data_IF_338611784955
#
_entry.id   IF_338611784955
#
_cell.length_a   1.000
_cell.length_b   1.000
_cell.length_c   1.000
_cell.angle_alpha   90.00
_cell.angle_beta   90.00
_cell.angle_gamma   90.00
#
_symmetry.space_group_name_H-M   'P 1'
#
loop_
_entity.id
_entity.type
_entity.pdbx_description
1 polymer ?
#
# COMPACT_ATOMS: atom_id res chain seq x y z
N UNK A 1 12.55 34.90 -24.63
CA UNK A 1 12.24 33.34 -25.13
C UNK A 1 11.55 33.90 -26.67
N UNK A 2 12.22 33.44 -27.34
CA UNK A 2 11.90 33.74 -28.90
C UNK A 2 10.60 32.70 -29.37
N UNK A 3 10.03 33.38 -30.15
CA UNK A 3 8.31 32.66 -30.91
C UNK A 3 9.31 31.28 -31.71
N UNK A 4 10.06 31.61 -32.33
CA UNK A 4 10.57 30.95 -33.56
C UNK A 4 11.03 29.08 -33.43
N UNK A 5 11.61 29.19 -32.25
CA UNK A 5 12.51 27.86 -32.49
C UNK A 5 11.17 26.30 -31.65
N UNK A 6 10.21 26.52 -32.43
CA UNK A 6 9.15 25.55 -32.62
C UNK A 6 9.63 24.53 -33.41
N UNK A 7 10.38 24.04 -33.26
CA UNK A 7 10.96 22.56 -34.30
C UNK A 7 9.62 22.14 -34.46
N UNK A 8 8.96 22.03 -35.46
CA UNK A 8 7.79 21.77 -35.46
C UNK A 8 7.27 19.81 -35.10
N UNK A 9 6.27 19.95 -34.19
CA UNK A 9 6.75 18.31 -33.45
C UNK A 9 6.34 17.51 -34.82
N UNK A 10 5.67 17.56 -35.81
CA UNK A 10 5.45 17.03 -36.81
C UNK A 10 7.39 16.52 -37.44
N UNK A 11 8.34 17.40 -36.89
CA UNK A 11 10.11 17.06 -37.86
C UNK A 11 10.45 16.17 -36.72
N UNK A 12 10.03 16.33 -35.48
CA UNK A 12 10.65 15.62 -34.12
C UNK A 12 9.81 14.36 -34.30
N UNK A 13 8.49 14.02 -34.33
CA UNK A 13 8.04 12.28 -34.82
C UNK A 13 8.53 12.06 -36.01
N UNK A 14 8.93 12.66 -37.07
CA UNK A 14 9.46 12.02 -37.84
C UNK A 14 10.52 11.38 -37.88
N UNK A 15 11.62 11.97 -36.85
CA UNK A 15 12.95 11.40 -36.72
C UNK A 15 12.85 10.52 -35.50
N UNK A 16 11.89 10.52 -34.96
CA UNK A 16 12.08 8.97 -34.23
C UNK A 16 11.26 7.68 -34.92
N UNK A 17 10.23 8.17 -35.76
CA UNK A 17 9.86 7.01 -36.79
C UNK A 17 11.12 6.86 -37.88
N UNK A 18 11.66 7.90 -38.42
CA UNK A 18 12.93 7.01 -38.99
C UNK A 18 13.89 6.38 -37.97
N UNK A 19 14.65 6.71 -37.10
CA UNK A 19 15.49 5.96 -36.13
C UNK A 19 14.43 4.53 -35.80
N UNK A 20 13.26 4.65 -35.25
CA UNK A 20 12.78 3.19 -35.43
C UNK A 20 12.53 2.35 -36.70
N UNK A 21 12.77 3.30 -38.00
CA UNK A 21 12.97 2.46 -39.34
C UNK A 21 14.27 2.14 -39.80
N UNK A 22 15.44 2.65 -39.05
CA UNK A 22 16.58 2.12 -39.16
C UNK A 22 16.99 1.62 -38.50
N UNK A 23 17.12 0.83 -37.06
CA UNK A 23 16.73 -0.53 -36.24
C UNK A 23 16.25 -1.40 -36.80
N UNK A 24 15.16 -1.20 -37.93
CA UNK A 24 14.57 -2.53 -38.06
C UNK A 24 15.39 -2.66 -39.43
N UNK A 25 15.65 -1.80 -40.17
CA UNK A 25 16.28 -2.48 -41.45
C UNK A 25 17.98 -2.70 -41.12
N UNK A 26 19.09 -2.35 -39.86
CA UNK A 26 19.76 -2.79 -39.40
C UNK A 26 20.27 -4.04 -38.25
N UNK A 27 18.74 -4.58 -38.33
CA UNK A 27 18.78 -6.09 -37.81
C UNK A 27 18.65 -7.18 -39.03
N UNK A 28 19.49 -6.59 -39.88
CA UNK A 28 19.37 -8.15 -41.30
C UNK A 28 20.65 -8.69 -40.41
N UNK A 29 20.69 -10.26 -40.57
CA UNK A 29 21.86 -11.09 -40.11
C UNK A 29 22.94 -11.12 -41.42
N UNK A 30 23.90 -10.01 -41.70
CA UNK A 30 24.84 -10.40 -42.42
C UNK A 30 25.30 -11.67 -42.95
N UNK A 31 25.18 -12.52 -42.60
CA UNK A 31 25.53 -14.22 -43.33
C UNK A 31 24.45 -15.00 -43.96
N UNK A 32 23.46 -14.57 -44.06
CA UNK A 32 22.21 -14.85 -44.59
C UNK A 32 21.25 -14.09 -44.97
N UNK A 33 21.18 -12.84 -45.36
CA UNK A 33 20.43 -12.02 -45.23
C UNK A 33 19.20 -12.10 -44.77
N UNK A 34 18.68 -13.25 -43.93
CA UNK A 34 17.04 -13.15 -43.32
C UNK A 34 17.05 -12.09 -42.39
N UNK A 35 15.98 -11.49 -42.43
CA UNK A 35 15.78 -10.63 -41.61
C UNK A 35 15.65 -11.37 -39.87
N UNK A 36 16.28 -10.65 -38.79
CA UNK A 36 15.61 -11.08 -37.51
C UNK A 36 14.26 -9.85 -36.63
N UNK A 37 12.87 -10.10 -37.35
CA UNK A 37 12.06 -9.24 -36.98
C UNK A 37 11.92 -9.23 -35.44
N UNK A 38 11.88 -10.54 -34.86
CA UNK A 38 11.70 -10.36 -33.51
C UNK A 38 13.12 -9.55 -32.60
N UNK A 39 14.65 -9.81 -33.18
CA UNK A 39 15.61 -9.24 -32.38
C UNK A 39 15.59 -7.29 -32.81
N UNK A 40 15.00 -6.78 -34.20
CA UNK A 40 14.83 -5.62 -34.12
C UNK A 40 13.63 -5.22 -33.47
N UNK A 41 12.39 -6.25 -33.15
CA UNK A 41 11.11 -5.80 -31.75
C UNK A 41 12.03 -5.16 -30.93
N UNK A 42 12.76 -6.25 -30.43
CA UNK A 42 13.45 -5.87 -29.05
C UNK A 42 14.82 -4.46 -28.88
N UNK A 43 15.25 -4.50 -30.00
CA UNK A 43 16.31 -3.51 -29.82
C UNK A 43 15.45 -2.30 -29.94
N UNK A 44 14.34 -1.99 -30.74
CA UNK A 44 13.20 -1.34 -30.89
C UNK A 44 12.92 -0.49 -29.60
N UNK A 45 12.25 -1.59 -28.78
CA UNK A 45 11.63 -1.35 -27.63
C UNK A 45 12.44 -0.78 -26.80
N UNK A 46 13.77 -1.32 -26.60
CA UNK A 46 14.86 -1.22 -25.55
C UNK A 46 15.01 0.30 -25.68
N UNK A 47 15.67 0.81 -27.02
CA UNK A 47 16.17 2.04 -27.30
C UNK A 47 14.68 2.84 -27.12
N UNK A 48 13.77 2.90 -27.64
CA UNK A 48 12.43 3.87 -27.52
C UNK A 48 11.76 3.75 -26.29
N UNK A 49 11.06 3.10 -25.87
CA UNK A 49 10.37 2.85 -24.70
C UNK A 49 10.99 2.63 -23.50
N UNK A 50 12.59 1.92 -22.97
CA UNK A 50 13.36 1.99 -22.00
C UNK A 50 14.13 3.09 -21.65
N UNK A 51 14.44 3.58 -22.26
CA UNK A 51 15.27 4.56 -22.15
C UNK A 51 14.85 5.65 -22.11
N UNK A 52 15.48 6.97 -20.56
CA UNK A 52 14.15 7.75 -20.01
C UNK A 52 14.05 8.77 -20.92
N UNK A 53 14.99 9.07 -21.25
CA UNK A 53 15.14 10.42 -22.46
C UNK A 53 14.01 10.87 -23.43
N UNK A 54 13.98 9.65 -24.21
CA UNK A 54 14.11 9.67 -25.48
C UNK A 54 12.16 9.13 -25.07
N UNK A 55 11.91 8.23 -24.16
CA UNK A 55 10.11 8.04 -23.72
C UNK A 55 9.67 9.47 -23.11
N UNK A 56 10.33 10.11 -22.33
CA UNK A 56 10.36 11.51 -21.78
C UNK A 56 9.60 12.59 -22.99
N UNK A 57 10.51 12.28 -23.95
CA UNK A 57 10.22 12.69 -25.22
C UNK A 57 9.08 12.49 -25.99
N UNK A 58 8.85 11.16 -26.60
CA UNK A 58 7.67 10.72 -27.14
C UNK A 58 6.70 10.85 -26.50
N UNK A 59 6.50 10.87 -24.83
CA UNK A 59 5.31 10.87 -23.83
C UNK A 59 5.07 12.48 -24.31
N UNK A 60 6.04 13.45 -24.40
CA UNK A 60 5.51 15.16 -24.57
C UNK A 60 4.94 15.31 -25.75
N UNK A 61 5.35 14.74 -27.01
CA UNK A 61 5.09 14.78 -28.43
C UNK A 61 3.90 14.37 -28.72
N UNK A 62 3.20 13.28 -27.46
CA UNK A 62 2.14 12.73 -27.71
C UNK A 62 1.17 13.02 -26.69
N UNK A 63 0.91 14.35 -25.74
CA UNK A 63 0.90 14.73 -25.20
C UNK A 63 -0.06 13.37 -23.46
N UNK A 64 1.34 12.72 -23.26
CA UNK A 64 1.29 12.01 -22.50
C UNK A 64 2.08 12.43 -21.52
N UNK A 65 1.65 12.33 -19.83
CA UNK A 65 1.69 12.94 -18.80
C UNK A 65 2.32 12.49 -17.72
N UNK A 66 1.95 10.96 -17.99
CA UNK A 66 1.80 10.09 -16.84
C UNK A 66 3.19 8.67 -17.28
N UNK A 67 3.37 7.92 -16.12
CA UNK A 67 4.78 7.39 -16.43
C UNK A 67 4.42 6.09 -17.25
N UNK A 68 4.54 5.60 -18.35
CA UNK A 68 4.26 4.91 -18.53
C UNK A 68 4.93 3.03 -18.08
N UNK A 69 5.81 3.07 -16.79
CA UNK A 69 5.92 2.18 -16.07
C UNK A 69 4.65 1.53 -15.20
N UNK A 70 4.09 2.15 -14.78
CA UNK A 70 2.82 1.92 -13.95
C UNK A 70 1.72 1.27 -14.78
N UNK A 71 2.08 1.52 -15.73
CA UNK A 71 0.69 0.57 -16.63
C UNK A 71 1.64 -1.03 -16.90
N UNK A 72 2.97 -0.86 -17.13
CA UNK A 72 2.79 -2.48 -17.41
C UNK A 72 3.07 -3.34 -16.42
N UNK A 73 2.59 -4.58 -16.48
CA UNK A 73 1.92 -5.60 -16.13
C UNK A 73 3.09 -5.95 -14.65
N UNK A 74 2.51 -6.12 -13.62
CA UNK A 74 3.77 -5.90 -12.91
C UNK A 74 4.53 -7.59 -12.56
N UNK A 75 3.41 -8.21 -13.14
CA UNK A 75 4.17 -9.77 -13.43
C UNK A 75 5.48 -9.92 -14.25
N UNK A 76 5.56 -8.56 -15.64
CA UNK A 76 6.83 -8.66 -16.09
C UNK A 76 7.70 -7.22 -16.26
N UNK A 77 7.40 -6.53 -14.94
CA UNK A 77 8.32 -5.47 -14.12
C UNK A 77 9.32 -6.04 -13.73
N UNK A 78 10.08 -7.33 -13.30
CA UNK A 78 11.30 -7.85 -13.04
C UNK A 78 11.78 -8.02 -14.49
N UNK A 79 11.52 -8.36 -15.40
CA UNK A 79 11.92 -8.75 -16.87
C UNK A 79 12.71 -7.58 -17.21
N UNK A 80 11.34 -6.61 -17.30
CA UNK A 80 12.12 -5.14 -17.79
C UNK A 80 12.79 -4.50 -16.92
N UNK A 81 12.67 -4.48 -15.83
CA UNK A 81 13.76 -3.83 -14.66
C UNK A 81 15.65 -4.70 -14.91
N UNK A 82 15.14 -5.90 -15.12
CA UNK A 82 16.27 -6.63 -15.83
C UNK A 82 16.98 -5.94 -16.87
N UNK A 83 15.57 -5.61 -18.45
CA UNK A 83 16.77 -5.19 -19.29
C UNK A 83 17.16 -3.56 -19.15
N UNK A 84 16.42 -3.00 -18.49
CA UNK A 84 16.63 -1.39 -18.25
C UNK A 84 18.35 -1.38 -17.84
N UNK A 85 18.62 -2.06 -16.66
CA UNK A 85 19.58 -2.45 -15.70
C UNK A 85 20.64 -2.69 -16.60
N UNK A 86 20.75 -3.85 -17.87
CA UNK A 86 21.54 -4.22 -18.92
C UNK A 86 22.01 -3.61 -20.04
N UNK A 87 21.01 -2.49 -20.09
CA UNK A 87 21.37 -1.70 -21.88
C UNK A 87 20.95 -0.23 -21.28
N UNK A 88 20.93 0.42 -20.32
CA UNK A 88 20.68 1.98 -19.61
C UNK A 88 21.28 2.33 -18.32
N UNK A 89 21.32 3.18 -18.21
CA UNK A 89 22.27 3.72 -16.93
C UNK A 89 21.15 3.27 -15.41
N UNK A 90 22.12 3.59 -14.37
CA UNK A 90 21.71 3.19 -13.05
C UNK A 90 20.52 4.55 -12.62
N UNK A 91 20.63 6.04 -13.83
CA UNK A 91 19.75 6.42 -13.76
C UNK A 91 17.99 6.08 -14.36
N UNK A 92 18.26 5.28 -15.47
CA UNK A 92 17.04 5.00 -16.18
C UNK A 92 16.36 3.83 -15.26
N UNK A 93 16.79 2.86 -14.78
CA UNK A 93 17.06 1.67 -13.51
C UNK A 93 16.52 2.30 -12.31
N UNK A 94 16.62 3.25 -11.56
CA UNK A 94 16.20 4.43 -10.58
C UNK A 94 14.74 3.98 -10.80
N UNK A 95 14.63 5.19 -12.29
CA UNK A 95 13.14 6.17 -12.55
C UNK A 95 11.97 4.73 -13.01
N UNK A 96 12.70 3.68 -13.47
CA UNK A 96 12.14 2.64 -13.61
C UNK A 96 11.47 1.79 -12.60
N UNK A 97 12.26 1.81 -11.45
CA UNK A 97 12.00 1.36 -10.23
C UNK A 97 10.87 2.25 -9.34
N UNK A 98 11.26 3.12 -9.39
CA UNK A 98 10.73 3.83 -8.44
C UNK A 98 9.00 4.55 -9.04
N UNK A 99 9.12 4.37 -10.45
CA UNK A 99 7.47 4.23 -11.03
C UNK A 99 6.69 3.42 -10.34
N UNK A 100 7.83 1.96 -11.00
CA UNK A 100 6.98 0.67 -10.21
C UNK A 100 6.75 -0.13 -9.04
N UNK A 101 7.18 1.17 -8.60
CA UNK A 101 7.11 -0.06 -7.06
C UNK A 101 6.27 -0.06 -6.54
N UNK A 102 5.10 0.79 -6.37
CA UNK A 102 3.61 0.78 -5.93
C UNK A 102 2.90 0.46 -6.65
N UNK A 103 2.79 0.03 -8.06
CA UNK A 103 2.23 -1.21 -8.55
C UNK A 103 2.46 -2.50 -8.45
N UNK A 104 4.12 -2.71 -8.13
CA UNK A 104 5.19 -3.96 -7.69
C UNK A 104 4.47 -4.59 -6.65
N UNK A 105 4.07 -3.15 -5.66
CA UNK A 105 3.31 -3.75 -4.31
C UNK A 105 2.37 -4.27 -4.48
N UNK A 106 1.34 -3.46 -5.03
CA UNK A 106 0.07 -3.72 -5.37
C UNK A 106 -0.37 -5.47 -5.69
N UNK A 107 0.90 -6.00 -6.74
CA UNK A 107 0.42 -7.53 -7.13
C UNK A 107 1.40 -8.73 -5.94
N UNK A 108 2.07 -7.78 -5.06
CA UNK A 108 2.35 -8.67 -3.95
C UNK A 108 1.06 -9.37 -2.74
N UNK A 109 0.32 -10.52 -3.35
CA UNK A 109 -0.54 -10.73 -2.83
C UNK A 109 -1.37 -9.67 -1.84
N UNK A 110 -1.85 -8.75 -2.72
CA UNK A 110 -2.91 -7.88 -1.68
C UNK A 110 -3.84 -8.28 -0.61
N UNK A 111 -4.65 -9.42 -0.62
CA UNK A 111 -5.04 -10.32 -0.71
C UNK A 111 -4.62 -10.80 0.79
N UNK A 112 -3.20 -11.40 0.72
CA UNK A 112 -2.98 -12.54 1.79
C UNK A 112 -2.25 -10.83 2.77
N UNK A 113 -1.90 -9.88 2.30
CA UNK A 113 -1.51 -8.82 2.89
C UNK A 113 -2.87 -7.98 4.21
N UNK A 114 -4.26 -8.02 3.41
CA UNK A 114 -5.28 -7.24 4.07
C UNK A 114 -6.15 -8.74 4.67
N UNK A 115 -5.63 -9.65 4.26
CA UNK A 115 -6.23 -11.25 5.55
C UNK A 115 -4.96 -10.99 6.26
N UNK A 116 -4.17 -10.96 6.52
CA UNK A 116 -2.76 -10.56 7.68
C UNK A 116 -3.69 -9.22 8.68
N UNK A 117 -3.67 -8.23 7.93
CA UNK A 117 -4.33 -6.94 8.33
C UNK A 117 -5.48 -7.23 9.40
N UNK A 118 -6.28 -7.65 8.57
CA UNK A 118 -7.69 -8.59 9.15
C UNK A 118 -7.29 -9.46 10.72
N UNK A 119 -6.58 -10.57 10.74
CA UNK A 119 -6.28 -11.19 11.47
C UNK A 119 -5.34 -10.62 12.95
N UNK A 120 -4.29 -9.91 12.15
CA UNK A 120 -4.27 -8.82 13.54
C UNK A 120 -5.28 -7.92 14.67
N UNK A 121 -6.18 -7.47 13.82
CA UNK A 121 -7.00 -6.38 14.46
C UNK A 121 -8.21 -7.17 14.91
N UNK A 122 -8.21 -8.53 14.80
CA UNK A 122 -8.95 -9.33 15.16
C UNK A 122 -8.76 -10.01 16.46
N UNK A 123 -7.35 -9.74 16.60
CA UNK A 123 -6.87 -10.50 17.99
C UNK A 123 -6.38 -9.36 18.91
N UNK A 124 -6.64 -7.70 18.31
CA UNK A 124 -6.51 -6.81 19.09
C UNK A 124 -8.01 -6.48 19.69
N UNK A 125 -8.75 -6.90 18.82
CA UNK A 125 -10.33 -6.64 19.16
C UNK A 125 -10.73 -8.31 20.70
N UNK A 126 -10.37 -9.19 20.21
CA UNK A 126 -10.38 -10.49 21.08
C UNK A 126 -9.68 -10.45 22.40
N UNK A 127 -8.17 -9.42 23.07
CA UNK A 127 -7.69 -8.77 23.64
C UNK A 127 -8.04 -7.44 24.23
N UNK A 128 -8.54 -6.93 24.29
CA UNK A 128 -9.86 -6.02 24.83
C UNK A 128 -11.02 -6.29 24.88
N UNK A 129 -11.53 -7.71 24.61
CA UNK A 129 -12.96 -8.15 24.73
C UNK A 129 -12.78 -8.80 26.15
N UNK A 130 -11.63 -9.77 26.39
CA UNK A 130 -10.76 -9.85 27.66
C UNK A 130 -10.58 -9.40 28.92
N UNK A 131 -10.24 -7.92 28.40
CA UNK A 131 -9.91 -6.87 29.52
C UNK A 131 -11.48 -6.29 29.84
N UNK A 132 -12.48 -6.29 29.21
CA UNK A 132 -13.57 -6.15 29.30
C UNK A 132 -14.31 -6.92 30.28
N UNK A 133 -14.20 -7.97 29.75
CA UNK A 133 -14.86 -9.28 31.15
C UNK A 133 -14.28 -9.24 32.42
N UNK A 134 -12.98 -8.95 32.27
CA UNK A 134 -12.21 -8.95 33.66
C UNK A 134 -12.55 -7.54 34.41
N UNK A 135 -12.56 -6.38 33.32
CA UNK A 135 -13.21 -5.59 34.31
C UNK A 135 -14.89 -5.71 35.00
N UNK A 136 -15.41 -6.32 34.01
CA UNK A 136 -16.90 -6.39 34.35
C UNK A 136 -17.15 -7.10 35.65
N UNK A 137 -16.55 -8.85 35.74
CA UNK A 137 -16.21 -9.50 37.04
C UNK A 137 -15.88 -8.75 38.07
N UNK A 138 -15.12 -8.01 37.91
CA UNK A 138 -14.45 -7.25 39.18
C UNK A 138 -15.43 -5.83 39.70
N UNK A 139 -16.38 -5.47 38.75
CA UNK A 139 -17.88 -4.65 39.30
C UNK A 139 -18.60 -5.17 39.58
N UNK A 140 -18.93 -6.61 39.46
CA UNK A 140 -20.35 -7.04 39.96
C UNK A 140 -19.66 -7.52 41.73
N UNK A 141 -18.03 -7.60 41.77
CA UNK A 141 -18.02 -8.14 42.96
C UNK A 141 -17.89 -7.20 44.42
N UNK A 142 -17.47 -5.89 43.46
CA UNK A 142 -17.69 -5.00 44.57
C UNK A 142 -19.35 -4.19 44.60
N UNK A 143 -19.93 -4.63 43.55
CA UNK A 143 -21.36 -4.56 44.12
C UNK A 143 -22.24 -4.78 45.11
N UNK A 144 -21.64 -6.61 44.71
CA UNK A 144 -22.28 -7.65 45.66
C UNK A 144 -21.43 -7.28 47.19
N UNK A 145 -20.06 -6.76 47.22
CA UNK A 145 -19.95 -6.25 48.70
C UNK A 145 -20.33 -4.94 49.03
N UNK A 146 -20.55 -4.17 48.67
CA UNK A 146 -21.58 -2.64 48.98
C UNK A 146 -22.96 -3.27 49.34
N UNK A 147 -23.53 -4.01 48.74
CA UNK A 147 -25.11 -4.58 49.42
C UNK A 147 -24.56 -5.41 50.40
N UNK A 148 -23.78 -6.32 50.59
CA UNK A 148 -23.51 -6.61 52.27
C UNK A 148 -23.07 -6.15 52.86
N UNK A 149 -22.55 -4.78 52.55
CA UNK A 149 -22.05 -3.46 53.88
C UNK A 149 -23.79 -2.93 54.20
N UNK A 150 -24.29 -2.50 53.36
CA UNK A 150 -25.50 -2.04 53.84
C UNK A 150 -26.40 -2.84 54.28
N UNK A 151 -26.59 -4.19 54.74
CA UNK A 151 -27.39 -4.96 54.66
C UNK A 151 -26.95 -5.08 56.55
N UNK A 152 -26.19 -4.54 56.43
CA UNK A 152 -24.80 -5.00 57.67
C UNK A 152 -25.39 -3.71 58.90
N UNK A 153 -25.34 -2.57 58.34
CA UNK A 153 -25.57 -1.09 58.95
C UNK A 153 -27.41 -1.50 59.29
N UNK A 154 -28.19 -1.96 58.38
CA UNK A 154 -29.68 -1.86 58.92
C UNK A 154 -30.07 -2.86 60.07
N UNK A 155 -29.11 -4.01 60.66
CA UNK A 155 -29.31 -4.97 61.52
C UNK A 155 -29.03 -4.19 62.95
N UNK A 156 -28.07 -3.18 62.89
CA UNK A 156 -27.32 -2.59 63.89
C UNK A 156 -28.26 -1.74 64.38
N UNK A 157 -28.79 -0.63 63.46
CA UNK A 157 -29.83 0.47 63.57
C UNK A 157 -30.76 -0.04 64.21
N UNK A 158 -31.51 -1.30 64.25
CA UNK A 158 -33.06 -1.79 65.11
C UNK A 158 -32.59 -2.60 66.41
N UNK A 159 -31.55 -3.16 66.79
CA UNK A 159 -30.84 -3.29 67.89
C UNK A 159 -30.55 -2.39 68.68
N UNK A 160 -30.16 -1.33 68.39
CA UNK A 160 -30.28 0.06 69.48
C UNK A 160 -31.44 0.31 69.87
N UNK A 161 -32.72 0.32 69.31
CA UNK A 161 -33.87 0.77 69.04
C UNK A 161 -34.70 0.14 70.35
N UNK A 162 -34.28 -0.85 70.62
CA UNK A 162 -35.22 -1.94 71.37
C UNK A 162 -34.80 -1.88 73.02
N UNK A 163 -33.16 -1.28 73.14
CA UNK A 163 -32.63 -1.69 74.42
C UNK A 163 -33.05 -0.05 75.56
N UNK A 164 -33.58 1.36 74.66
CA UNK A 164 -34.01 2.41 75.18
C UNK A 164 -35.64 2.16 76.04
N UNK A 165 -36.38 1.55 75.53
CA UNK A 165 -37.63 1.38 75.95
C UNK A 165 -37.64 1.11 77.16
N UNK A 166 -36.84 0.12 78.25
CA UNK A 166 -36.73 -1.03 78.86
C UNK A 166 -36.32 -0.64 80.31
N UNK A 167 -36.09 0.70 80.45
CA UNK A 167 -35.98 1.33 81.55
C UNK A 167 -36.59 1.97 82.46
N UNK A 168 -38.16 2.04 82.21
CA UNK A 168 -39.31 3.24 82.66
C UNK A 168 -40.34 2.41 83.82
N UNK A 169 -40.43 1.24 83.95
CA UNK A 169 -41.14 0.01 85.32
C UNK A 169 -40.70 -0.29 86.28
N UNK A 170 -39.80 0.48 87.30
CA UNK A 170 -40.02 0.00 88.90
C UNK A 170 -39.38 1.11 89.48
N UNK A 171 -40.61 1.57 89.98
CA UNK A 171 -40.72 2.71 91.06
C UNK A 171 -42.30 2.68 91.71
N UNK A 172 -42.72 1.81 92.66
CA UNK A 172 -43.81 2.18 93.67
C UNK A 172 -44.16 1.26 94.49
#
# INVERSE_FOLDING_TARGET
MNPDDSFDADDEIQRHINEATEISRNNVNSWNNVSNPEAAGREKVIKTQLHSEIRAELCRLQGVHQSLYSEIDPLHMPEVLSLIGRHHDQGDLYLALKSSIMTLFSTVNMKKCIQQQRAYHAAIVAKHAAIVAEHRTKMEELDAKLTSMDEAVEVNEGSNELEHRSNKRRRK
#
